data_IF_060089857169
#
_entry.id   IF_060089857169
#
_cell.length_a   1.000
_cell.length_b   1.000
_cell.length_c   1.000
_cell.angle_alpha   90.00
_cell.angle_beta   90.00
_cell.angle_gamma   90.00
#
_symmetry.space_group_name_H-M   'P 1'
#
loop_
_entity.id
_entity.type
_entity.pdbx_description
1 polymer ?
#
# COMPACT_ATOMS: atom_id res chain seq x y z
N UNK A 1 7.88 0.58 7.07
CA UNK A 1 8.19 1.67 5.61
C UNK A 1 6.36 1.36 5.40
N UNK A 2 5.81 2.15 5.34
CA UNK A 2 4.21 3.21 4.93
C UNK A 2 3.63 1.63 3.48
N UNK A 3 2.88 1.26 4.00
CA UNK A 3 1.92 1.08 2.65
C UNK A 3 0.87 1.57 2.60
N UNK A 4 0.01 2.12 1.26
CA UNK A 4 -1.41 2.20 1.37
C UNK A 4 -2.26 1.70 0.67
N UNK A 5 -3.52 1.61 1.23
CA UNK A 5 -4.47 0.62 0.60
C UNK A 5 -5.17 1.60 -0.41
N UNK A 6 -6.03 1.21 -0.98
CA UNK A 6 -7.38 2.02 -1.32
C UNK A 6 -7.88 2.30 -0.33
N UNK A 7 -8.29 2.33 0.88
CA UNK A 7 -9.41 2.90 1.59
C UNK A 7 -8.24 4.36 1.47
N UNK A 8 -6.96 4.07 2.82
CA UNK A 8 -5.92 5.34 2.75
C UNK A 8 -6.39 6.46 1.16
N UNK A 9 -6.07 5.83 0.20
CA UNK A 9 -6.09 6.51 -1.12
C UNK A 9 -7.51 7.21 -1.33
N UNK A 10 -8.38 6.84 -1.24
CA UNK A 10 -10.30 7.42 -1.09
C UNK A 10 -9.71 8.73 0.07
N UNK A 11 -9.63 8.14 1.40
CA UNK A 11 -9.27 9.51 2.04
C UNK A 11 -8.62 10.57 2.10
N UNK A 12 -7.32 9.88 1.28
CA UNK A 12 -6.77 11.53 0.79
C UNK A 12 -7.07 12.20 0.02
N UNK A 13 -8.09 11.79 -1.36
CA UNK A 13 -8.47 11.80 -2.13
C UNK A 13 -9.71 12.90 -1.50
N UNK A 14 -10.37 12.00 -0.37
CA UNK A 14 -11.71 13.25 0.04
C UNK A 14 -11.15 14.64 1.27
N UNK A 15 -9.92 14.20 1.34
CA UNK A 15 -9.40 15.18 2.17
C UNK A 15 -9.54 14.75 3.66
N UNK A 16 -9.74 13.85 3.88
CA UNK A 16 -10.24 13.36 5.47
C UNK A 16 -9.18 13.40 5.90
N UNK A 17 -9.19 14.87 7.20
CA UNK A 17 -8.11 14.84 8.35
C UNK A 17 -7.16 14.17 9.10
N UNK A 18 -7.59 13.22 9.17
CA UNK A 18 -7.29 11.75 9.60
C UNK A 18 -5.78 11.30 8.56
N UNK A 19 -6.19 10.62 7.39
CA UNK A 19 -5.38 10.24 6.63
C UNK A 19 -4.48 11.62 6.63
N UNK A 20 -5.20 12.95 6.26
CA UNK A 20 -3.91 13.76 5.41
C UNK A 20 -2.90 14.24 7.03
N UNK A 21 -3.06 14.00 8.13
CA UNK A 21 -2.36 14.06 8.75
C UNK A 21 -1.38 13.26 9.13
N UNK A 22 -1.78 11.72 8.60
CA UNK A 22 -1.10 10.98 9.11
C UNK A 22 0.10 10.53 7.20
N UNK A 23 -0.49 10.82 6.26
CA UNK A 23 0.06 11.12 5.14
C UNK A 23 1.10 12.50 5.47
N UNK A 24 1.08 13.41 6.26
CA UNK A 24 2.36 14.31 6.46
C UNK A 24 3.04 13.88 7.51
N UNK A 25 2.83 13.57 8.32
CA UNK A 25 3.79 12.62 9.25
C UNK A 25 4.82 12.00 8.48
N UNK A 26 4.74 11.28 7.34
CA UNK A 26 5.52 10.16 6.63
C UNK A 26 5.94 10.80 5.57
N UNK A 27 6.20 12.19 5.72
CA UNK A 27 6.85 13.22 4.69
C UNK A 27 8.70 12.65 4.63
N UNK A 28 9.15 12.68 5.61
CA UNK A 28 10.51 12.12 6.31
C UNK A 28 10.71 11.18 6.37
N UNK A 29 10.15 9.72 6.59
CA UNK A 29 10.45 8.71 6.39
C UNK A 29 11.26 8.24 5.70
N UNK A 30 12.47 7.63 5.59
CA UNK A 30 13.91 7.66 4.82
C UNK A 30 12.54 6.67 3.56
N UNK A 31 11.65 5.49 3.64
CA UNK A 31 11.20 5.17 2.51
C UNK A 31 9.83 5.69 2.08
N UNK A 32 9.49 6.00 1.23
CA UNK A 32 8.33 6.90 0.72
C UNK A 32 7.24 5.44 0.61
N UNK A 33 5.99 6.28 1.17
CA UNK A 33 5.02 5.55 0.70
C UNK A 33 4.65 5.29 -0.36
N UNK A 34 4.30 3.17 -0.05
CA UNK A 34 4.30 2.16 -1.16
C UNK A 34 2.50 2.49 -1.85
N UNK A 35 2.26 2.85 -3.44
CA UNK A 35 0.99 2.75 -3.23
C UNK A 35 1.06 1.91 -4.57
N UNK A 36 0.41 0.57 -4.31
CA UNK A 36 0.38 -0.15 -5.70
C UNK A 36 0.00 0.42 -6.40
N UNK A 37 0.49 -0.27 -7.89
CA UNK A 37 -0.18 -0.08 -9.74
C UNK A 37 -1.81 -0.15 -9.06
N UNK A 38 -2.50 -1.45 -8.76
CA UNK A 38 -3.51 -1.86 -8.93
C UNK A 38 -4.77 -1.04 -7.53
N UNK A 39 -3.84 -0.65 -6.87
CA UNK A 39 -4.41 0.30 -5.74
C UNK A 39 -4.79 1.73 -6.39
N UNK A 40 -3.85 2.30 -6.63
CA UNK A 40 -3.54 3.51 -7.83
C UNK A 40 -4.86 4.20 -8.84
N UNK A 41 -5.05 2.55 -9.55
CA UNK A 41 -6.04 2.21 -10.51
C UNK A 41 -7.40 1.68 -10.21
N UNK A 42 -7.75 1.57 -8.58
CA UNK A 42 -9.05 1.88 -8.08
C UNK A 42 -9.54 2.88 -7.68
N UNK A 43 -8.48 3.57 -7.36
CA UNK A 43 -8.96 5.13 -6.76
C UNK A 43 -8.96 6.04 -7.93
N UNK A 44 -7.84 6.08 -8.88
CA UNK A 44 -8.39 7.26 -9.79
C UNK A 44 -9.29 7.39 -10.53
N UNK A 45 -9.66 8.79 -10.30
CA UNK A 45 -11.08 8.88 -11.59
C UNK A 45 -10.98 10.60 -12.30
N UNK A 46 -11.37 10.75 -13.34
CA UNK A 46 -11.53 11.40 -14.10
C UNK A 46 -11.41 12.97 -13.70
N UNK A 47 -12.02 13.02 -12.62
CA UNK A 47 -12.73 14.20 -12.21
C UNK A 47 -11.47 15.46 -11.59
N UNK A 48 -11.89 16.80 -12.02
CA UNK A 48 -10.32 17.46 -11.68
C UNK A 48 -10.50 17.34 -10.11
N UNK A 49 -10.87 17.27 -9.31
CA UNK A 49 -10.79 16.85 -7.88
C UNK A 49 -9.81 16.09 -7.32
N UNK A 50 -10.42 14.45 -7.43
CA UNK A 50 -10.05 13.70 -7.57
C UNK A 50 -8.49 13.71 -8.51
N UNK A 51 -7.94 14.24 -9.41
CA UNK A 51 -6.92 14.29 -10.16
C UNK A 51 -5.74 15.28 -9.00
N UNK A 52 -6.29 16.31 -8.91
CA UNK A 52 -5.60 17.40 -8.11
C UNK A 52 -5.12 16.89 -7.07
N UNK A 53 -5.88 16.27 -5.98
CA UNK A 53 -5.96 15.83 -4.84
C UNK A 53 -4.96 14.74 -4.66
N UNK A 54 -5.30 13.45 -5.59
CA UNK A 54 -3.84 12.89 -5.36
C UNK A 54 -2.61 12.80 -6.67
N UNK A 55 -2.77 13.73 -7.41
CA UNK A 55 -1.51 14.78 -7.98
C UNK A 55 -0.67 15.28 -6.85
N UNK A 56 -1.08 15.92 -5.74
CA UNK A 56 -0.69 15.87 -4.56
C UNK A 56 0.24 14.92 -3.88
N UNK A 57 -0.43 14.34 -3.51
CA UNK A 57 0.28 12.84 -2.34
C UNK A 57 1.16 12.42 -2.91
N UNK A 58 1.01 11.99 -4.34
CA UNK A 58 1.83 11.01 -5.24
C UNK A 58 3.15 11.72 -5.56
N UNK A 59 3.22 12.75 -5.06
CA UNK A 59 4.29 13.27 -4.75
C UNK A 59 5.48 12.97 -3.86
N UNK A 60 4.77 12.28 -2.81
CA UNK A 60 5.59 11.66 -1.43
C UNK A 60 5.54 10.64 -1.21
N UNK A 61 4.50 9.82 -2.52
CA UNK A 61 4.69 8.41 -2.29
C UNK A 61 5.30 7.68 -3.74
N UNK A 62 5.66 6.56 -4.03
CA UNK A 62 6.02 5.68 -4.58
C UNK A 62 5.52 4.58 -5.29
N UNK A 63 5.59 4.37 -6.42
CA UNK A 63 4.79 3.22 -7.32
C UNK A 63 5.49 2.32 -7.96
N UNK A 64 5.65 1.15 -7.32
CA UNK A 64 6.53 0.43 -7.57
C UNK A 64 6.21 -0.23 -9.76
N UNK A 65 7.66 -0.37 -9.75
CA UNK A 65 7.50 -0.77 -11.15
C UNK A 65 7.05 0.25 -12.19
N UNK A 66 6.43 1.48 -12.09
CA UNK A 66 5.46 2.39 -12.84
C UNK A 66 6.56 3.36 -13.62
N UNK A 67 7.20 3.30 -14.59
CA UNK A 67 7.90 4.12 -15.80
C UNK A 67 7.51 5.33 -15.10
N UNK A 68 8.68 6.51 -14.58
CA UNK A 68 8.33 7.85 -14.22
C UNK A 68 7.80 7.95 -12.36
N UNK A 69 7.98 6.75 -11.67
CA UNK A 69 7.59 6.91 -10.46
C UNK A 69 9.10 7.39 -10.00
N UNK A 70 9.02 8.07 -8.47
CA UNK A 70 9.70 8.16 -7.76
C UNK A 70 10.52 6.79 -7.10
N UNK A 71 11.78 7.04 -7.22
CA UNK A 71 12.67 5.78 -6.56
C UNK A 71 12.19 5.69 -5.12
N UNK A 72 11.39 4.54 -4.16
CA UNK A 72 10.77 4.27 -3.52
C UNK A 72 11.87 4.66 -1.96
N UNK A 73 12.89 4.65 -2.02
CA UNK A 73 13.90 5.17 -0.76
C UNK A 73 14.33 7.00 -1.24
N UNK A 74 14.09 7.64 -0.09
CA UNK A 74 14.48 8.61 -0.50
C UNK A 74 15.97 8.80 -0.35
N UNK A 75 16.50 10.03 -1.62
CA UNK A 75 17.83 10.39 -1.24
C UNK A 75 19.15 10.74 0.27
N UNK A 76 19.77 10.07 0.47
CA UNK A 76 20.30 10.48 1.60
C UNK A 76 21.67 11.33 1.41
N UNK A 77 22.43 11.97 2.59
CA UNK A 77 23.93 12.63 2.42
C UNK A 77 24.62 11.64 1.73
N UNK A 78 24.72 9.80 1.85
CA UNK A 78 26.09 9.43 1.52
C UNK A 78 25.60 8.65 0.10
N UNK A 79 24.24 9.08 -0.44
CA UNK A 79 23.89 8.78 -1.54
C UNK A 79 22.24 7.80 -1.95
N UNK A 80 22.10 7.27 -2.82
CA UNK A 80 20.71 6.82 -3.02
C UNK A 80 20.85 5.26 -3.17
N UNK A 81 20.30 5.02 -1.97
CA UNK A 81 19.85 3.84 -1.61
C UNK A 81 18.57 2.90 -2.18
N UNK A 82 18.21 1.88 -2.48
CA UNK A 82 17.32 1.07 -3.14
C UNK A 82 16.46 -0.24 -2.22
N UNK A 83 15.27 0.17 -2.17
CA UNK A 83 14.41 -0.82 -1.78
C UNK A 83 14.48 -1.85 -2.83
N UNK A 84 15.07 -3.30 -2.55
CA UNK A 84 15.53 -4.54 -3.15
C UNK A 84 13.57 -5.00 -3.58
N UNK A 85 12.95 -5.21 -2.65
CA UNK A 85 11.34 -5.62 -2.34
C UNK A 85 10.63 -4.80 -3.60
N UNK A 86 10.71 -3.14 -3.48
CA UNK A 86 9.85 -2.22 -4.57
C UNK A 86 10.76 -2.78 -5.99
N UNK A 87 11.60 -2.90 -6.22
CA UNK A 87 12.55 -2.98 -7.50
C UNK A 87 12.30 -4.77 -7.94
N UNK A 88 11.96 -5.17 -7.01
CA UNK A 88 10.93 -6.28 -7.77
C UNK A 88 9.45 -6.95 -7.57
N UNK A 89 9.02 -7.06 -8.40
CA UNK A 89 7.74 -7.73 -8.37
C UNK A 89 7.27 -8.75 -7.54
N UNK A 90 5.92 -9.13 -7.48
CA UNK A 90 5.83 -10.39 -6.98
C UNK A 90 6.92 -11.62 -8.12
N UNK A 91 7.12 -12.43 -7.70
CA UNK A 91 7.40 -13.60 -8.49
C UNK A 91 6.42 -14.52 -8.49
N UNK A 92 6.54 -16.12 -9.53
CA UNK A 92 4.97 -16.62 -9.49
C UNK A 92 5.07 -17.62 -7.85
N UNK A 93 5.88 -17.61 -7.16
CA UNK A 93 5.17 -18.26 -6.17
C UNK A 93 4.50 -17.54 -5.32
N UNK A 94 4.91 -16.19 -4.95
CA UNK A 94 4.09 -15.41 -4.38
C UNK A 94 3.22 -15.28 -5.17
N UNK A 95 2.54 -14.86 -6.26
CA UNK A 95 1.29 -14.89 -6.95
C UNK A 95 0.61 -16.44 -6.35
N UNK A 96 0.79 -17.28 -6.50
CA UNK A 96 0.04 -18.37 -6.19
C UNK A 96 -0.34 -18.26 -4.73
N UNK A 97 0.87 -17.90 -3.61
CA UNK A 97 0.50 -17.68 -2.06
C UNK A 97 -0.49 -16.32 -2.16
N UNK A 98 -0.75 -15.26 -3.20
CA UNK A 98 -1.96 -14.53 -2.83
C UNK A 98 -2.82 -15.33 -3.33
N UNK A 99 -3.08 -16.11 -4.28
CA UNK A 99 -4.46 -17.20 -5.07
C UNK A 99 -4.80 -18.09 -3.62
N UNK A 100 -3.79 -18.15 -2.37
CA UNK A 100 -3.95 -19.55 -1.79
C UNK A 100 -4.56 -18.83 -0.74
N UNK A 101 -3.99 -17.10 -0.11
CA UNK A 101 -5.08 -16.11 0.77
C UNK A 101 -6.40 -15.99 0.37
N UNK A 102 -6.66 -15.64 -1.00
CA UNK A 102 -7.91 -15.14 -1.82
C UNK A 102 -9.16 -16.77 -1.46
N UNK A 103 -8.58 -17.60 -1.07
CA UNK A 103 -9.28 -18.89 -0.97
C UNK A 103 -9.19 -19.58 0.70
N UNK A 104 -8.25 -19.17 1.63
CA UNK A 104 -7.86 -19.52 2.74
C UNK A 104 -8.42 -18.32 3.71
N UNK A 105 -8.83 -17.00 3.51
CA UNK A 105 -9.01 -15.86 4.39
C UNK A 105 -10.15 -15.83 4.98
N UNK A 106 -9.89 -15.84 6.58
CA UNK A 106 -11.43 -15.57 6.91
C UNK A 106 -12.01 -14.34 7.32
N UNK A 107 -12.18 -13.89 5.97
CA UNK A 107 -12.61 -12.17 5.71
C UNK A 107 -14.30 -12.12 6.59
N UNK A 108 -14.35 -11.34 6.78
CA UNK A 108 -15.73 -10.38 7.66
C UNK A 108 -17.30 -11.15 6.45
N UNK A 109 -18.31 -11.56 7.50
CA UNK A 109 -19.32 -11.35 6.70
C UNK A 109 -19.88 -10.79 5.39
N UNK A 110 -20.09 -11.16 4.70
CA UNK A 110 -20.72 -10.45 3.03
C UNK A 110 -19.48 -9.71 2.67
N UNK A 111 -18.44 -9.85 3.17
CA UNK A 111 -16.85 -9.32 2.21
C UNK A 111 -16.65 -10.48 1.18
N UNK A 112 -16.42 -10.09 0.15
CA UNK A 112 -15.72 -10.96 -1.00
C UNK A 112 -14.33 -10.74 -0.90
N UNK A 113 -13.88 -12.08 -1.47
CA UNK A 113 -12.15 -11.94 -1.39
C UNK A 113 -12.01 -10.79 -3.14
N UNK A 114 -10.36 -10.55 -2.13
CA UNK A 114 -9.87 -9.14 -3.08
C UNK A 114 -8.41 -9.55 -3.81
N UNK A 115 -7.98 -9.13 -5.10
CA UNK A 115 -6.95 -9.62 -5.07
C UNK A 115 -5.68 -8.30 -4.95
N UNK A 116 -6.17 -7.45 -4.55
CA UNK A 116 -5.45 -6.03 -4.45
C UNK A 116 -5.25 -6.21 -2.95
N UNK A 117 -6.23 -6.31 -2.18
CA UNK A 117 -5.75 -6.57 -0.78
C UNK A 117 -5.02 -7.40 -0.34
N UNK A 118 -5.11 -8.84 -0.78
CA UNK A 118 -3.96 -9.82 -1.00
C UNK A 118 -2.73 -9.07 -1.46
N UNK A 119 -2.62 -8.57 -2.13
CA UNK A 119 -1.31 -8.52 -2.52
C UNK A 119 -0.54 -7.06 -2.08
N UNK A 120 -1.79 -6.31 -1.52
CA UNK A 120 -1.42 -5.32 -0.23
C UNK A 120 -0.23 -6.18 0.65
N UNK A 121 -1.47 -6.76 1.10
CA UNK A 121 -0.99 -7.60 2.38
C UNK A 121 0.61 -8.40 2.29
N UNK A 122 0.33 -9.22 0.94
CA UNK A 122 1.93 -9.85 0.83
C UNK A 122 2.60 -8.91 0.63
N UNK A 123 2.76 -7.66 -0.12
CA UNK A 123 3.50 -6.18 -0.38
C UNK A 123 4.24 -5.73 1.22
N UNK A 124 3.55 -5.99 2.26
CA UNK A 124 3.44 -5.35 3.34
C UNK A 124 4.74 -6.20 3.70
N UNK A 125 4.30 -7.91 3.63
CA UNK A 125 4.99 -8.93 4.04
C UNK A 125 6.15 -9.19 4.01
N UNK A 126 6.42 -8.70 2.48
CA UNK A 126 7.61 -8.76 1.96
C UNK A 126 8.72 -7.85 2.64
N UNK A 127 7.90 -6.70 3.02
CA UNK A 127 9.07 -5.95 3.16
C UNK A 127 9.57 -6.12 4.86
N UNK A 128 8.93 -7.13 5.50
CA UNK A 128 9.20 -6.59 6.87
C UNK A 128 9.00 -5.24 8.14
N UNK A 129 8.43 -5.00 9.07
CA UNK A 129 8.18 -3.67 9.67
C UNK A 129 7.33 -3.32 8.69
N UNK A 130 6.52 -3.81 8.36
CA UNK A 130 5.44 -2.67 7.09
C UNK A 130 4.63 -1.76 7.95
N UNK A 131 3.81 -0.65 7.72
CA UNK A 131 3.02 -0.48 8.18
C UNK A 131 1.57 0.08 7.24
N UNK A 132 0.92 -0.79 7.18
CA UNK A 132 -0.71 -0.46 6.04
C UNK A 132 -1.56 0.26 6.70
N UNK A 133 -1.75 1.85 5.94
CA UNK A 133 -3.36 2.49 5.97
C UNK A 133 -4.31 2.04 5.33
N UNK A 134 -5.53 1.50 6.23
CA UNK A 134 -6.55 1.57 5.53
C UNK A 134 -7.74 1.95 6.36
N UNK A 135 -9.02 1.94 5.66
CA UNK A 135 -10.27 2.26 6.34
C UNK A 135 -10.81 1.02 7.02
N UNK A 136 -10.64 -0.21 6.77
CA UNK A 136 -11.06 -1.46 6.59
C UNK A 136 -10.15 -2.50 7.56
N UNK A 137 -9.63 -2.75 8.65
CA UNK A 137 -8.59 -3.53 9.10
C UNK A 137 -8.90 -4.90 9.26
N UNK A 138 -9.72 -5.13 9.43
CA UNK A 138 -10.54 -6.56 8.99
C UNK A 138 -10.21 -7.32 8.04
N UNK A 139 -10.15 -6.86 7.33
CA UNK A 139 -9.96 -6.94 5.48
C UNK A 139 -8.43 -7.92 5.55
N UNK A 140 -7.56 -6.45 6.02
CA UNK A 140 -6.44 -6.93 5.67
C UNK A 140 -5.74 -8.02 6.74
N UNK A 141 -6.15 -7.98 8.06
CA UNK A 141 -6.22 -8.91 8.74
C UNK A 141 -6.02 -9.93 8.55
N UNK A 142 -6.98 -10.46 8.01
CA UNK A 142 -7.57 -11.86 7.46
C UNK A 142 -6.69 -12.61 6.36
N UNK A 143 -6.34 -11.35 5.45
CA UNK A 143 -5.27 -12.02 4.51
C UNK A 143 -3.98 -11.85 5.04
N UNK A 144 -3.59 -10.98 6.27
CA UNK A 144 -1.99 -11.03 6.83
C UNK A 144 -2.39 -12.48 7.33
N UNK A 145 -3.17 -13.07 8.46
CA UNK A 145 -3.22 -14.17 8.94
C UNK A 145 -2.78 -15.35 7.74
N UNK A 146 -3.71 -15.67 6.70
CA UNK A 146 -3.66 -16.43 6.07
C UNK A 146 -2.33 -16.63 4.83
N UNK A 147 -1.68 -15.35 4.97
CA UNK A 147 -0.38 -15.65 4.78
C UNK A 147 0.72 -15.81 5.99
N UNK A 148 0.33 -16.19 7.07
CA UNK A 148 1.75 -16.10 8.00
C UNK A 148 2.11 -15.04 7.69
N UNK A 149 1.60 -14.12 7.68
CA UNK A 149 2.85 -12.39 7.90
C UNK A 149 2.74 -12.15 9.32
N UNK A 150 4.15 -12.16 9.25
CA UNK A 150 4.55 -11.27 10.97
C UNK A 150 5.21 -9.72 10.88
N UNK A 151 5.85 -8.96 11.70
CA UNK A 151 5.74 -8.01 11.82
C UNK A 151 5.31 -7.01 10.63
N UNK A 152 3.47 -6.93 10.60
CA UNK A 152 3.26 -5.95 9.78
C UNK A 152 2.12 -5.54 10.76
N UNK A 153 1.97 -3.99 11.08
CA UNK A 153 0.89 -3.53 11.39
C UNK A 153 -0.19 -2.51 10.84
N UNK A 154 -1.04 -2.96 10.72
CA UNK A 154 -2.53 -2.11 10.28
C UNK A 154 -2.71 -0.98 11.16
N UNK A 155 -2.59 0.28 10.65
CA UNK A 155 -3.43 1.49 11.10
C UNK A 155 -4.76 1.88 10.19
N UNK A 156 -5.44 1.61 11.26
CA UNK A 156 -7.10 2.18 10.51
C UNK A 156 -7.07 3.75 10.65
N UNK A 157 -7.49 4.09 9.57
CA UNK A 157 -7.67 5.56 8.93
C UNK A 157 -8.96 6.62 9.47
#
# INVERSE_FOLDING_TARGET
>A
MPVYDTGMLIALADRKAKAVRLHAGLRDTPHRALVLGPVLAQVWRPSPATVHALAGVMKDCTVPQARGSAPAMRPTSVGQTACIMCATGPDITEWQRIGSALGAAELPPKKRPDAVDALVALTAARHGSAVVFTSDPADLDAYLKALDAKDVHVVQI
#
